data_IF_544265089744
#
_entry.id   IF_544265089744
#
_cell.length_a   1.000
_cell.length_b   1.000
_cell.length_c   1.000
_cell.angle_alpha   90.00
_cell.angle_beta   90.00
_cell.angle_gamma   90.00
#
_symmetry.space_group_name_H-M   'P 1'
#
loop_
_entity.id
_entity.type
_entity.pdbx_description
1 polymer ?
#
# COMPACT_ATOMS: atom_id res chain seq x y z
N UNK A 1 6.67 22.10 -21.53
CA UNK A 1 6.12 21.09 -21.68
C UNK A 1 5.47 20.13 -20.29
N UNK A 2 4.13 20.46 -20.60
CA UNK A 2 3.54 20.55 -19.10
C UNK A 2 3.38 18.76 -18.48
N UNK A 3 4.41 17.55 -19.77
CA UNK A 3 4.47 16.29 -19.10
C UNK A 3 5.64 15.76 -17.94
N UNK A 4 6.70 17.17 -18.28
CA UNK A 4 7.94 17.00 -16.85
C UNK A 4 7.22 17.67 -15.79
N UNK A 5 6.89 18.85 -15.63
CA UNK A 5 5.52 19.20 -14.68
C UNK A 5 5.09 18.15 -13.63
N UNK A 6 4.26 17.14 -14.57
CA UNK A 6 3.55 16.24 -13.82
C UNK A 6 4.70 15.49 -13.25
N UNK A 7 5.49 15.02 -13.72
CA UNK A 7 6.81 14.10 -13.52
C UNK A 7 6.99 14.37 -12.38
N UNK A 8 7.66 15.85 -11.87
CA UNK A 8 7.84 16.68 -11.37
C UNK A 8 7.26 16.38 -10.44
N UNK A 9 6.36 17.07 -9.88
CA UNK A 9 4.78 16.81 -9.35
C UNK A 9 4.80 15.72 -8.59
N UNK A 10 4.80 14.14 -9.50
CA UNK A 10 4.92 12.78 -8.68
C UNK A 10 6.31 12.87 -8.12
N UNK A 11 7.02 13.01 -8.80
CA UNK A 11 8.92 12.66 -7.63
C UNK A 11 8.86 13.91 -6.28
N UNK A 12 8.18 15.27 -6.52
CA UNK A 12 8.02 16.02 -5.21
C UNK A 12 7.29 15.02 -3.83
N UNK A 13 6.13 14.51 -4.66
CA UNK A 13 5.42 13.42 -3.59
C UNK A 13 5.88 12.52 -3.50
N UNK A 14 6.65 12.18 -4.08
CA UNK A 14 7.28 10.28 -3.84
C UNK A 14 8.10 10.95 -2.83
N UNK A 15 9.43 11.93 -3.28
CA UNK A 15 10.38 12.22 -1.91
C UNK A 15 9.95 12.27 -0.61
N UNK A 16 8.48 12.60 -0.17
CA UNK A 16 8.17 12.32 1.04
C UNK A 16 8.37 10.68 1.91
N UNK A 17 7.89 9.96 0.78
CA UNK A 17 8.10 8.39 1.10
C UNK A 17 9.69 8.18 1.47
N UNK A 18 10.32 8.89 0.63
CA UNK A 18 11.98 8.29 0.42
C UNK A 18 12.38 9.07 1.58
N UNK A 19 12.48 10.07 2.21
CA UNK A 19 12.35 10.32 3.73
C UNK A 19 11.84 10.38 5.02
N UNK A 20 11.02 9.11 4.98
CA UNK A 20 10.22 8.35 5.83
C UNK A 20 9.85 9.19 6.66
N UNK A 21 8.98 10.42 5.70
CA UNK A 21 8.05 11.59 6.73
C UNK A 21 7.06 11.18 6.72
N UNK A 22 6.46 10.00 7.87
CA UNK A 22 5.05 8.99 7.70
C UNK A 22 4.29 10.22 8.58
N UNK A 23 4.47 11.67 9.00
CA UNK A 23 3.52 12.38 9.80
C UNK A 23 3.06 13.41 8.10
N UNK A 24 3.75 12.95 7.15
CA UNK A 24 3.40 13.57 5.61
C UNK A 24 2.24 13.31 5.27
N UNK A 25 2.25 11.27 5.36
CA UNK A 25 1.88 10.22 4.40
C UNK A 25 0.13 10.61 3.96
N UNK A 26 -0.51 11.28 4.97
CA UNK A 26 -2.06 11.97 4.63
C UNK A 26 -1.92 12.87 3.51
N UNK A 27 -0.38 13.61 3.71
CA UNK A 27 -0.88 14.74 2.64
C UNK A 27 -0.68 14.12 1.34
N UNK A 28 0.29 13.58 0.94
CA UNK A 28 1.28 12.63 0.06
C UNK A 28 -0.19 11.82 -0.95
N UNK A 29 -0.77 10.97 0.19
CA UNK A 29 -2.23 10.46 -0.59
C UNK A 29 -3.34 11.09 -1.12
N UNK A 30 -3.66 12.35 -0.17
CA UNK A 30 -4.88 13.19 -0.88
C UNK A 30 -4.37 14.01 -2.19
N UNK A 31 -3.16 14.55 -2.26
CA UNK A 31 -2.33 15.29 -3.22
C UNK A 31 -2.28 13.82 -4.59
N UNK A 32 -1.42 12.91 -4.19
CA UNK A 32 -1.84 11.74 -5.65
C UNK A 32 -2.97 11.37 -6.04
N UNK A 33 -4.39 11.59 -5.23
CA UNK A 33 -5.95 11.45 -5.23
C UNK A 33 -6.16 12.61 -6.09
N UNK A 34 -5.68 14.22 -5.81
CA UNK A 34 -6.28 15.60 -6.49
C UNK A 34 -5.38 14.55 -8.24
N UNK A 35 -4.17 14.37 -8.07
CA UNK A 35 -3.86 14.29 -9.64
C UNK A 35 -4.54 13.10 -10.53
N UNK A 36 -4.96 12.14 -9.72
CA UNK A 36 -5.53 11.08 -10.38
C UNK A 36 -6.57 11.26 -10.82
N UNK A 37 -7.77 12.18 -9.93
CA UNK A 37 -9.14 12.85 -10.25
C UNK A 37 -9.28 13.74 -11.64
N UNK A 38 -7.64 14.50 -11.34
CA UNK A 38 -7.51 15.76 -12.71
C UNK A 38 -7.20 15.14 -13.64
N UNK A 39 -6.30 13.47 -13.73
CA UNK A 39 -6.53 13.15 -15.05
C UNK A 39 -7.52 12.39 -15.36
N UNK A 40 -7.95 11.42 -14.60
CA UNK A 40 -9.50 10.85 -14.99
C UNK A 40 -10.51 11.46 -15.80
N UNK A 41 -11.03 12.95 -14.96
CA UNK A 41 -11.93 13.75 -14.82
C UNK A 41 -11.73 14.15 -16.30
N UNK A 42 -10.27 14.96 -16.88
CA UNK A 42 -9.88 15.69 -17.88
C UNK A 42 -9.58 15.17 -19.22
N UNK A 43 -9.52 14.01 -19.28
CA UNK A 43 -9.23 12.89 -20.10
C UNK A 43 -10.37 12.28 -21.39
N UNK A 44 -10.62 13.46 -22.01
CA UNK A 44 -11.57 12.63 -23.15
C UNK A 44 -10.88 11.74 -23.48
N UNK A 45 -11.71 10.31 -24.15
CA UNK A 45 -11.23 8.85 -24.49
C UNK A 45 -10.58 8.70 -25.10
N UNK A 46 -10.40 9.74 -26.09
CA UNK A 46 -9.50 9.82 -27.15
C UNK A 46 -7.78 10.43 -26.65
N UNK A 47 -7.74 11.05 -25.56
CA UNK A 47 -6.41 12.07 -25.26
C UNK A 47 -5.40 10.88 -24.27
N UNK A 48 -5.91 9.96 -24.00
CA UNK A 48 -4.94 9.25 -23.23
C UNK A 48 -3.78 9.21 -23.64
N UNK A 49 -3.88 8.98 -25.11
CA UNK A 49 -1.68 8.87 -25.65
C UNK A 49 -1.21 9.76 -25.79
N UNK A 50 -1.60 11.74 -24.88
CA UNK A 50 -1.26 12.69 -24.81
C UNK A 50 -0.92 13.19 -23.59
N UNK A 51 -0.23 14.09 -23.50
CA UNK A 51 0.74 14.55 -22.27
C UNK A 51 -0.85 15.54 -22.04
N UNK A 52 -0.36 15.30 -20.50
CA UNK A 52 -1.97 16.38 -20.03
C UNK A 52 -1.20 17.83 -20.36
N UNK A 53 -2.60 18.52 -20.90
CA UNK A 53 -2.47 19.88 -21.23
C UNK A 53 -2.23 20.78 -20.07
N UNK A 54 -3.02 20.50 -18.96
CA UNK A 54 -3.06 21.46 -17.86
C UNK A 54 -1.15 20.81 -17.21
N UNK A 55 -1.47 21.89 -16.18
CA UNK A 55 -0.06 21.67 -15.42
C UNK A 55 -1.00 21.35 -13.95
N UNK A 56 -0.43 20.20 -12.87
CA UNK A 56 -0.45 19.50 -11.89
C UNK A 56 -0.79 20.99 -11.18
N UNK A 57 -1.69 20.34 -9.43
CA UNK A 57 -1.20 21.34 -8.78
C UNK A 57 0.03 21.50 -8.05
N UNK A 58 0.26 22.60 -6.96
CA UNK A 58 2.02 22.49 -6.51
C UNK A 58 1.34 22.12 -5.01
N UNK A 59 2.04 20.72 -4.55
CA UNK A 59 2.14 20.19 -3.49
C UNK A 59 1.95 20.74 -2.36
N UNK A 60 2.87 22.14 -2.51
CA UNK A 60 2.87 22.86 -0.99
C UNK A 60 1.54 23.79 -1.02
N UNK A 61 0.87 24.05 -2.12
CA UNK A 61 -0.42 24.42 -2.33
C UNK A 61 -1.29 23.82 -1.36
N UNK A 62 -1.20 22.52 -1.66
CA UNK A 62 -2.67 21.88 -1.44
C UNK A 62 -2.41 21.38 0.17
N UNK A 63 -1.45 21.75 1.05
CA UNK A 63 -0.89 21.32 2.28
C UNK A 63 0.08 23.11 2.96
N UNK A 64 -1.32 24.00 2.84
CA UNK A 64 -0.74 25.02 3.66
C UNK A 64 -0.69 24.65 5.58
N UNK A 65 0.72 24.13 5.87
CA UNK A 65 0.69 23.61 7.34
C UNK A 65 -0.25 24.48 7.96
N UNK A 66 -1.15 23.76 8.82
CA UNK A 66 -2.08 24.20 9.73
C UNK A 66 -1.08 24.72 10.58
N UNK A 67 -0.46 25.81 11.45
CA UNK A 67 -0.01 26.79 12.60
C UNK A 67 0.07 25.46 13.49
N UNK A 68 1.65 24.68 13.77
CA UNK A 68 1.12 23.88 14.55
C UNK A 68 1.21 24.51 16.12
N UNK A 69 0.08 23.63 16.59
CA UNK A 69 -0.72 24.43 17.99
C UNK A 69 1.01 23.94 18.81
N UNK A 70 1.52 25.02 19.49
CA UNK A 70 2.61 25.17 20.05
C UNK A 70 1.71 24.09 21.53
N UNK A 71 1.89 23.04 21.72
CA UNK A 71 1.09 22.10 22.86
C UNK A 71 1.67 20.24 22.65
N UNK A 72 2.71 19.93 23.28
CA UNK A 72 2.52 18.80 23.74
C UNK A 72 3.76 17.91 23.06
N UNK A 73 4.85 17.61 24.01
CA UNK A 73 5.83 16.61 23.35
C UNK A 73 5.05 15.44 24.04
N UNK A 74 4.84 15.02 23.10
CA UNK A 74 4.35 13.40 22.74
C UNK A 74 5.54 13.31 22.19
N UNK A 75 6.40 12.15 22.80
CA UNK A 75 7.65 10.98 22.14
C UNK A 75 7.60 10.67 20.93
N UNK A 76 8.53 11.00 20.22
CA UNK A 76 8.19 10.89 18.74
C UNK A 76 8.37 9.38 18.50
N UNK A 77 7.61 8.91 18.21
CA UNK A 77 7.59 7.37 17.40
C UNK A 77 8.77 7.17 16.19
N UNK A 78 9.50 8.61 16.33
CA UNK A 78 10.89 8.84 14.89
C UNK A 78 12.40 7.69 15.81
N UNK A 79 12.38 7.80 16.71
CA UNK A 79 13.29 7.00 17.68
C UNK A 79 13.20 5.56 17.65
N UNK A 80 11.85 5.20 17.36
CA UNK A 80 11.11 3.91 17.29
C UNK A 80 11.31 3.01 15.87
N UNK A 81 12.26 4.11 15.15
CA UNK A 81 11.79 3.76 13.49
C UNK A 81 12.81 3.25 13.21
N UNK A 82 13.87 4.59 13.56
CA UNK A 82 15.06 4.28 13.20
C UNK A 82 15.80 3.06 13.14
N UNK A 83 16.11 2.07 13.96
CA UNK A 83 16.27 0.75 13.70
C UNK A 83 15.87 -0.33 12.85
N UNK A 84 14.71 -0.06 12.31
CA UNK A 84 14.18 -1.13 11.48
C UNK A 84 14.63 -1.32 10.06
N UNK A 85 15.39 -0.24 9.41
CA UNK A 85 15.96 -0.49 7.87
C UNK A 85 17.30 -0.98 8.15
N UNK A 86 17.51 -2.14 7.20
CA UNK A 86 19.19 -2.29 7.08
C UNK A 86 19.32 -1.25 5.91
N UNK A 87 20.38 -0.21 6.69
CA UNK A 87 20.79 0.72 5.56
C UNK A 87 21.32 0.88 4.32
N UNK A 88 21.38 -0.98 4.20
CA UNK A 88 22.64 -1.63 3.05
C UNK A 88 21.84 -2.17 1.56
N UNK A 89 20.49 -1.87 1.53
CA UNK A 89 19.21 -2.20 0.28
C UNK A 89 18.75 -1.06 -0.46
N UNK A 90 19.43 0.32 -0.26
CA UNK A 90 18.65 1.12 -0.83
C UNK A 90 19.60 0.70 -2.58
N UNK A 91 18.24 -0.18 -3.21
CA UNK A 91 18.56 -0.53 -4.78
C UNK A 91 18.36 0.39 -5.39
N UNK A 92 19.18 0.39 -6.52
CA UNK A 92 19.61 1.64 -7.59
C UNK A 92 17.80 1.94 -7.80
N UNK A 93 17.02 3.30 -8.01
CA UNK A 93 15.79 3.51 -8.26
C UNK A 93 16.08 4.08 -9.40
N UNK A 94 15.04 3.74 -10.08
CA UNK A 94 15.05 3.58 -11.97
C UNK A 94 15.05 4.98 -12.52
N UNK A 95 16.23 5.92 -12.81
CA UNK A 95 16.53 6.75 -13.33
C UNK A 95 15.70 6.67 -14.45
N UNK A 96 14.60 8.23 -14.31
CA UNK A 96 13.58 8.55 -14.94
C UNK A 96 14.75 9.32 -16.94
N UNK A 97 14.26 8.26 -17.63
CA UNK A 97 15.11 8.99 -18.49
C UNK A 97 14.04 10.33 -19.08
N UNK A 98 14.99 11.71 -19.24
CA UNK A 98 14.52 12.67 -19.39
C UNK A 98 13.41 13.57 -20.78
N UNK A 99 14.06 12.01 -21.52
CA UNK A 99 13.70 13.07 -23.25
C UNK A 99 12.87 12.33 -23.83
N UNK A 100 11.36 11.57 -23.07
CA UNK A 100 10.10 10.70 -23.74
C UNK A 100 9.07 11.99 -22.76
N UNK A 101 8.11 11.98 -23.36
CA UNK A 101 7.30 13.61 -22.61
C UNK A 101 6.33 11.78 -21.92
N UNK A 102 5.80 11.56 -21.28
CA UNK A 102 5.07 11.11 -20.53
C UNK A 102 3.57 11.37 -20.54
N UNK A 103 2.51 10.27 -21.32
CA UNK A 103 0.90 10.02 -21.68
C UNK A 103 0.84 10.30 -20.55
N UNK A 104 -0.93 10.64 -20.57
CA UNK A 104 -1.45 10.66 -19.34
C UNK A 104 -1.58 9.41 -18.68
N UNK A 105 -1.71 8.09 -19.24
CA UNK A 105 -1.68 6.93 -18.85
C UNK A 105 -0.69 6.46 -18.01
N UNK A 106 0.80 6.62 -18.54
CA UNK A 106 1.72 6.33 -17.92
C UNK A 106 1.66 7.13 -16.56
N UNK A 107 1.23 8.43 -16.39
CA UNK A 107 1.30 9.54 -15.12
C UNK A 107 0.20 8.23 -14.68
N UNK A 108 -0.67 7.90 -14.97
CA UNK A 108 -2.12 7.29 -14.31
C UNK A 108 -1.26 5.82 -12.84
N UNK A 109 -0.51 5.37 -14.16
CA UNK A 109 -0.13 4.51 -13.65
C UNK A 109 1.07 4.59 -12.36
N UNK A 110 1.89 5.27 -13.09
CA UNK A 110 2.66 5.53 -11.77
C UNK A 110 2.42 6.40 -10.53
N UNK A 111 1.61 6.94 -10.75
CA UNK A 111 0.38 7.87 -9.62
C UNK A 111 -0.20 6.34 -8.74
N UNK A 112 -0.84 5.79 -9.49
CA UNK A 112 -1.89 4.74 -8.60
C UNK A 112 -0.99 3.66 -8.19
N UNK A 113 0.38 3.33 -8.35
CA UNK A 113 1.67 2.39 -8.05
C UNK A 113 1.95 3.67 -6.98
N UNK A 114 2.20 5.00 -6.83
CA UNK A 114 2.49 5.37 -5.47
C UNK A 114 1.90 5.67 -4.38
N UNK A 115 1.06 5.96 -5.20
CA UNK A 115 -0.83 5.43 -4.05
C UNK A 115 -0.60 4.59 -3.08
N UNK A 116 -0.06 3.15 -3.78
CA UNK A 116 -0.42 1.73 -3.54
C UNK A 116 0.32 1.86 -1.82
N UNK A 117 2.27 2.22 -2.32
CA UNK A 117 3.18 2.39 -1.30
C UNK A 117 2.99 3.04 -0.48
N UNK A 118 2.35 4.36 -0.30
CA UNK A 118 1.62 5.04 0.16
C UNK A 118 0.75 4.57 1.47
N UNK A 119 -0.16 3.53 0.81
CA UNK A 119 -0.92 2.76 1.92
C UNK A 119 -0.33 1.70 2.18
N UNK A 120 0.84 1.03 1.62
CA UNK A 120 1.66 0.14 2.66
C UNK A 120 2.39 0.66 3.39
N UNK A 121 3.00 2.03 3.58
CA UNK A 121 3.61 2.65 4.39
C UNK A 121 2.59 2.51 5.62
N UNK A 122 1.57 3.46 5.51
CA UNK A 122 0.75 3.83 6.53
C UNK A 122 0.38 2.37 7.69
N UNK A 123 -0.09 1.32 6.35
CA UNK A 123 -0.62 0.06 7.28
C UNK A 123 0.48 -0.46 8.22
N UNK A 124 2.24 0.18 7.39
CA UNK A 124 2.69 -0.65 8.84
C UNK A 124 3.08 0.39 10.24
N UNK A 125 2.86 1.76 9.68
CA UNK A 125 3.03 2.75 10.57
C UNK A 125 1.88 2.37 11.79
N UNK A 126 0.92 1.94 11.57
CA UNK A 126 -0.83 1.64 12.06
C UNK A 126 -0.59 0.34 13.21
N UNK A 127 0.07 -0.46 12.46
CA UNK A 127 0.78 -2.05 13.21
C UNK A 127 1.19 -1.80 14.40
N UNK A 128 2.40 -0.96 13.90
CA UNK A 128 3.74 -0.43 14.96
C UNK A 128 2.94 -0.14 16.60
N UNK A 129 1.14 1.28 16.13
CA UNK A 129 1.05 1.85 16.66
C UNK A 129 -0.13 1.10 17.23
N UNK A 130 -0.16 -0.02 17.25
CA UNK A 130 -0.96 -1.25 17.82
C UNK A 130 -2.67 -0.89 17.12
N UNK A 131 -2.83 -0.18 15.95
CA UNK A 131 -3.97 0.15 15.26
C UNK A 131 -4.06 -0.98 14.23
N UNK A 132 -4.48 -2.17 14.65
CA UNK A 132 -4.35 -3.51 13.83
C UNK A 132 -5.62 -3.19 12.70
N UNK A 133 -6.71 -3.41 12.86
CA UNK A 133 -7.40 -3.16 11.70
C UNK A 133 -7.69 -2.26 10.77
N UNK A 134 -7.39 -1.20 11.19
CA UNK A 134 -7.11 0.16 10.35
C UNK A 134 -5.79 -0.11 9.58
N UNK A 135 -4.81 -0.55 10.35
CA UNK A 135 -3.63 -0.97 9.41
C UNK A 135 -3.82 -2.32 8.22
N UNK A 136 -4.77 -3.08 8.52
CA UNK A 136 -4.96 -3.54 7.63
C UNK A 136 -5.95 -3.90 6.48
N UNK A 137 -6.83 -2.60 6.83
CA UNK A 137 -7.56 -1.95 5.61
C UNK A 137 -6.88 -0.91 4.88
N UNK A 138 -5.60 -0.37 5.34
CA UNK A 138 -4.92 0.30 4.21
C UNK A 138 -3.91 -0.69 4.00
N UNK A 139 -3.51 -1.82 3.93
CA UNK A 139 -2.67 -3.37 3.62
C UNK A 139 -4.05 -3.26 2.08
N UNK A 140 -5.11 -3.56 2.46
CA UNK A 140 -5.74 -4.36 1.33
C UNK A 140 -6.37 -2.99 0.21
N UNK A 141 -6.27 -1.39 0.75
CA UNK A 141 -6.14 0.15 0.03
C UNK A 141 -5.43 -0.34 -1.09
N UNK A 142 -3.44 -1.24 -0.57
CA UNK A 142 -2.64 -0.98 -1.48
C UNK A 142 -2.87 -1.69 -2.41
N UNK A 143 -3.37 -2.91 -1.91
CA UNK A 143 -3.39 -4.08 -2.53
C UNK A 143 -4.91 -3.53 -4.50
N UNK A 144 -5.33 -3.03 -3.88
CA UNK A 144 -6.68 -2.63 -4.40
C UNK A 144 -6.17 -1.84 -5.83
N UNK A 145 -5.07 -1.20 -5.32
CA UNK A 145 -4.50 0.06 -6.22
C UNK A 145 -3.41 -0.39 -6.78
N UNK A 146 -2.73 -1.70 -6.46
CA UNK A 146 -1.85 -2.31 -7.08
C UNK A 146 -2.44 -3.13 -8.52
N UNK A 147 -3.86 -4.03 -8.48
CA UNK A 147 -4.55 -4.38 -9.56
C UNK A 147 -5.62 -2.84 -10.17
N UNK A 148 -5.53 -1.82 -9.92
CA UNK A 148 -5.99 -0.89 -10.60
C UNK A 148 -4.57 -0.46 -11.64
N UNK A 149 -3.46 -0.30 -11.12
CA UNK A 149 -2.23 -0.32 -12.05
C UNK A 149 -1.94 -1.13 -12.92
N UNK A 150 -2.26 -2.65 -12.47
CA UNK A 150 -2.06 -3.72 -13.72
C UNK A 150 -3.10 -3.42 -14.59
N UNK A 151 -4.17 -3.02 -14.08
CA UNK A 151 -5.24 -3.34 -15.17
C UNK A 151 -4.90 -2.07 -16.42
N UNK A 152 -4.53 -1.02 -15.58
CA UNK A 152 -4.26 0.23 -16.64
C UNK A 152 -2.62 -0.43 -17.40
N UNK A 153 -1.65 -1.16 -17.25
CA UNK A 153 -0.79 -1.59 -17.73
C UNK A 153 -0.95 -3.01 -19.02
N UNK A 154 -1.80 -3.49 -18.70
CA UNK A 154 -2.17 -5.00 -19.64
C UNK A 154 -2.92 -4.20 -20.92
N UNK A 155 -3.62 -3.12 -20.29
CA UNK A 155 -4.50 -2.42 -21.41
C UNK A 155 -3.69 -1.68 -22.23
N UNK A 156 -2.54 -1.13 -22.08
CA UNK A 156 -1.79 -0.58 -22.83
C UNK A 156 -0.51 -1.46 -23.40
N UNK A 157 -0.15 -2.11 -22.96
CA UNK A 157 0.59 -3.53 -23.56
C UNK A 157 -0.25 -4.15 -24.44
N UNK A 158 -1.43 -4.89 -24.41
CA UNK A 158 -2.59 -4.80 -25.14
C UNK A 158 -2.30 -3.98 -26.61
N UNK A 159 -2.22 -2.64 -26.28
CA UNK A 159 -2.37 -2.00 -27.70
C UNK A 159 -1.59 -1.51 -28.45
N UNK A 160 -0.59 -1.21 -27.74
CA UNK A 160 1.30 -1.47 -28.01
C UNK A 160 1.32 -2.94 -29.12
N UNK A 161 0.87 -3.81 -28.62
CA UNK A 161 1.18 -5.17 -29.37
C UNK A 161 0.35 -5.46 -30.95
N UNK A 162 -0.38 -4.49 -30.79
CA UNK A 162 -1.28 -3.87 -32.40
C UNK A 162 -1.06 -3.62 -33.31
N UNK A 163 0.78 -2.19 -32.47
CA UNK A 163 0.58 -1.21 -33.17
C UNK A 163 2.04 -1.66 -33.71
N UNK A 164 2.51 -1.38 -35.09
CA UNK A 164 3.55 -1.29 -35.59
C UNK A 164 5.08 -0.72 -35.70
N UNK A 165 4.69 0.29 -34.38
CA UNK A 165 5.92 0.82 -33.72
C UNK A 165 6.63 0.65 -32.73
N UNK A 166 7.09 -0.26 -32.67
CA UNK A 166 7.96 -0.69 -31.18
C UNK A 166 8.65 -0.47 -30.06
N UNK A 167 9.95 0.14 -30.59
CA UNK A 167 11.08 0.53 -29.95
C UNK A 167 11.01 0.78 -28.40
N UNK A 168 10.69 2.63 -29.11
CA UNK A 168 10.58 3.49 -28.05
C UNK A 168 9.99 2.77 -26.87
N UNK A 169 8.30 2.83 -27.07
CA UNK A 169 7.06 2.31 -26.47
C UNK A 169 7.23 1.38 -25.46
N UNK A 170 8.26 0.35 -25.93
CA UNK A 170 8.68 -1.36 -25.37
C UNK A 170 9.25 -0.79 -23.78
N UNK A 171 10.46 0.18 -23.77
CA UNK A 171 11.34 0.43 -23.12
C UNK A 171 10.73 0.99 -21.54
N UNK A 172 9.43 1.73 -22.29
CA UNK A 172 8.48 2.90 -21.53
C UNK A 172 7.80 1.61 -20.74
N UNK A 173 6.93 0.71 -21.52
CA UNK A 173 6.57 -0.08 -20.58
C UNK A 173 6.66 -1.14 -19.87
N UNK A 174 8.54 -1.43 -20.46
CA UNK A 174 9.31 -2.48 -19.57
C UNK A 174 9.37 -1.70 -17.97
N UNK A 175 9.92 -0.19 -18.24
CA UNK A 175 9.83 0.74 -17.06
C UNK A 175 8.71 0.75 -15.70
N UNK A 176 7.49 0.93 -16.79
CA UNK A 176 6.58 1.08 -15.74
C UNK A 176 5.81 -0.39 -15.13
N UNK A 177 5.90 -1.44 -15.79
CA UNK A 177 5.79 -2.74 -15.44
C UNK A 177 6.47 -3.18 -14.16
N UNK A 178 8.08 -2.66 -14.58
CA UNK A 178 9.16 -2.45 -13.14
C UNK A 178 8.34 -1.95 -11.94
N UNK A 179 8.07 -0.68 -12.18
CA UNK A 179 7.57 0.44 -11.00
C UNK A 179 6.20 -0.69 -10.44
N UNK A 180 5.54 -1.20 -10.75
CA UNK A 180 4.48 -1.61 -10.53
C UNK A 180 4.71 -3.27 -10.14
N UNK A 181 6.30 -3.65 -10.10
CA UNK A 181 6.64 -5.34 -9.50
C UNK A 181 7.36 -4.47 -8.27
N UNK A 182 8.25 -3.81 -8.17
CA UNK A 182 8.73 -3.05 -6.93
C UNK A 182 7.54 -3.20 -6.02
N UNK A 183 6.83 -2.24 -6.94
CA UNK A 183 5.56 -1.86 -5.32
C UNK A 183 4.41 -3.02 -4.63
N UNK A 184 4.45 -4.19 -5.81
CA UNK A 184 4.14 -5.57 -5.42
C UNK A 184 5.20 -6.21 -4.36
N UNK A 185 6.02 -6.34 -4.26
CA UNK A 185 7.47 -6.50 -3.82
C UNK A 185 7.31 -5.82 -2.00
N UNK A 186 7.27 -4.57 -2.25
CA UNK A 186 6.86 -3.57 -1.03
C UNK A 186 5.92 -4.15 -0.10
N UNK A 187 4.69 -3.95 -0.93
CA UNK A 187 3.23 -4.74 -0.63
C UNK A 187 3.31 -5.81 0.40
N UNK A 188 4.11 -7.15 -0.18
CA UNK A 188 3.96 -8.34 0.31
C UNK A 188 4.86 -7.90 1.09
N UNK A 189 6.16 -7.59 1.50
CA UNK A 189 7.24 -7.44 2.51
C UNK A 189 6.49 -6.79 3.68
N UNK A 190 5.88 -5.80 3.61
CA UNK A 190 5.09 -5.14 4.52
C UNK A 190 3.65 -5.52 4.97
N UNK A 191 3.21 -6.70 3.99
CA UNK A 191 2.03 -7.51 4.90
C UNK A 191 3.09 -8.10 5.36
N UNK A 192 3.80 -9.11 5.35
CA UNK A 192 4.31 -10.39 5.81
C UNK A 192 5.28 -9.48 7.38
N UNK A 193 5.35 -8.17 7.80
CA UNK A 193 6.09 -8.01 8.81
C UNK A 193 4.66 -7.12 9.77
N UNK A 194 3.97 -7.36 9.01
CA UNK A 194 2.45 -6.98 9.88
C UNK A 194 1.69 -8.23 10.25
N UNK A 195 1.78 -9.17 9.61
CA UNK A 195 1.42 -10.71 9.98
C UNK A 195 1.81 -10.93 11.33
N UNK A 196 3.51 -11.08 11.21
CA UNK A 196 4.02 -11.18 11.96
C UNK A 196 4.05 -10.48 13.41
N UNK A 197 3.82 -9.26 13.38
CA UNK A 197 3.62 -8.34 14.77
C UNK A 197 1.81 -8.54 15.30
N UNK A 198 0.71 -8.71 14.38
CA UNK A 198 0.05 -9.04 14.90
C UNK A 198 0.15 -10.65 15.11
N UNK A 199 0.28 -12.07 14.68
CA UNK A 199 1.12 -13.24 15.49
C UNK A 199 1.35 -13.07 16.88
N UNK A 200 2.03 -12.16 17.05
CA UNK A 200 3.14 -12.33 18.04
C UNK A 200 2.25 -11.21 19.44
N UNK A 201 1.51 -10.33 18.80
CA UNK A 201 0.33 -9.72 19.98
C UNK A 201 -0.81 -10.60 20.32
N UNK A 202 -1.52 -11.54 19.33
CA UNK A 202 -2.07 -12.77 19.71
C UNK A 202 -1.42 -13.72 20.50
N UNK A 203 -0.36 -14.10 20.36
CA UNK A 203 0.65 -14.80 20.99
C UNK A 203 -0.07 -14.01 22.82
N UNK A 204 0.89 -12.94 22.73
CA UNK A 204 0.91 -12.25 24.07
C UNK A 204 -0.50 -12.17 24.65
N UNK A 205 -1.75 -12.04 24.26
CA UNK A 205 -2.57 -11.70 24.80
C UNK A 205 -3.87 -13.21 25.12
N UNK A 206 -3.54 -14.07 24.20
CA UNK A 206 -3.76 -15.30 24.36
C UNK A 206 -2.62 -16.33 25.86
N UNK A 207 -1.90 -15.55 26.34
CA UNK A 207 -1.21 -16.04 26.92
C UNK A 207 -1.45 -15.69 28.36
N UNK A 208 -2.24 -14.40 28.06
CA UNK A 208 -2.33 -13.42 29.35
C UNK A 208 -3.94 -13.89 30.00
N UNK A 209 -5.08 -14.20 28.77
CA UNK A 209 -6.02 -14.58 29.11
C UNK A 209 -6.58 -15.74 29.48
N UNK A 210 -5.55 -17.07 28.62
CA UNK A 210 -6.15 -18.59 28.87
C UNK A 210 -5.71 -18.49 30.29
N UNK A 211 -5.28 -18.23 31.37
CA UNK A 211 -5.46 -18.42 32.59
C UNK A 211 -6.50 -17.57 33.13
N UNK A 212 -6.53 -17.04 33.08
CA UNK A 212 -7.86 -16.04 33.40
C UNK A 212 -8.94 -16.87 33.11
N UNK A 213 -9.35 -17.36 31.93
CA UNK A 213 -10.60 -17.93 31.42
C UNK A 213 -10.55 -19.54 32.29
N UNK A 214 -9.56 -19.88 31.99
CA UNK A 214 -9.35 -21.62 33.47
C UNK A 214 -9.24 -21.22 34.67
N UNK A 215 -9.55 -20.56 35.15
CA UNK A 215 -9.26 -20.00 36.70
C UNK A 215 -11.06 -19.06 36.94
N UNK A 216 -11.62 -19.17 35.77
CA UNK A 216 -12.88 -18.55 35.91
C UNK A 216 -13.85 -19.53 36.06
N UNK A 217 -13.69 -20.17 34.95
CA UNK A 217 -14.23 -21.48 34.75
C UNK A 217 -14.08 -22.55 36.03
N UNK A 218 -13.18 -22.74 36.84
CA UNK A 218 -12.63 -23.46 37.97
C UNK A 218 -13.38 -22.97 38.91
N UNK A 219 -13.37 -21.58 39.00
CA UNK A 219 -14.87 -20.74 40.02
C UNK A 219 -15.94 -20.89 39.75
N UNK A 220 -16.41 -20.87 38.69
CA UNK A 220 -17.52 -21.33 38.27
C UNK A 220 -17.86 -22.49 38.47
N UNK A 221 -17.40 -23.77 38.33
CA UNK A 221 -17.49 -24.74 38.47
C UNK A 221 -17.71 -25.17 39.46
N UNK A 222 -16.92 -24.40 40.74
CA UNK A 222 -16.87 -24.67 41.78
C UNK A 222 -18.25 -24.15 42.66
N UNK A 223 -18.58 -22.75 42.44
CA UNK A 223 -19.61 -22.62 43.15
C UNK A 223 -21.42 -22.60 42.62
N UNK A 224 -20.95 -23.53 41.37
CA UNK A 224 -22.30 -23.39 40.38
C UNK A 224 -22.97 -22.55 39.67
N UNK A 225 -23.94 -23.15 38.70
CA UNK A 225 -24.21 -22.20 37.79
C UNK A 225 -24.94 -20.58 38.51
N UNK A 226 -26.40 -21.16 39.18
CA UNK A 226 -26.85 -20.66 40.02
C UNK A 226 -26.47 -19.49 40.82
N UNK A 227 -25.39 -19.64 42.24
CA UNK A 227 -24.28 -19.22 42.43
C UNK A 227 -23.83 -17.88 41.82
N UNK A 228 -22.98 -18.26 40.90
CA UNK A 228 -22.01 -17.57 40.06
C UNK A 228 -22.64 -16.36 39.29
N UNK A 229 -23.82 -16.64 39.09
CA UNK A 229 -25.29 -16.05 38.63
C UNK A 229 -25.18 -15.09 39.34
N UNK A 230 -25.47 -14.95 40.25
CA UNK A 230 -26.42 -14.45 42.00
C UNK A 230 -25.54 -13.77 43.05
N UNK A 231 -24.14 -13.73 42.62
CA UNK A 231 -22.75 -13.44 43.39
C UNK A 231 -23.17 -12.25 43.72
N UNK A 232 -23.59 -11.79 44.75
CA UNK A 232 -23.50 -10.12 45.42
C UNK A 232 -22.40 -9.70 44.96
N UNK A 233 -21.54 -10.07 45.08
CA UNK A 233 -19.78 -9.85 45.43
C UNK A 233 -18.86 -9.55 44.04
N UNK A 234 -19.26 -9.02 43.28
CA UNK A 234 -18.53 -9.03 41.74
C UNK A 234 -17.62 -7.90 42.12
N UNK A 235 -16.31 -8.65 41.77
CA UNK A 235 -14.82 -7.97 41.69
C UNK A 235 -15.11 -7.76 40.53
N UNK A 236 -15.12 -6.53 40.10
CA UNK A 236 -15.08 -5.41 38.28
C UNK A 236 -13.32 -5.53 37.98
N UNK A 237 -12.75 -5.05 38.76
CA UNK A 237 -11.19 -4.72 37.74
C UNK A 237 -10.79 -5.65 36.74
N UNK A 238 -11.38 -6.97 37.47
CA UNK A 238 -10.37 -7.98 36.55
C UNK A 238 -11.45 -8.31 35.48
N UNK A 239 -12.03 -8.02 36.16
CA UNK A 239 -13.42 -8.52 34.94
C UNK A 239 -13.35 -6.97 33.34
N UNK A 240 -12.58 -5.72 33.75
CA UNK A 240 -12.45 -5.18 32.98
C UNK A 240 -11.61 -4.93 32.14
N UNK A 241 -10.24 -5.32 32.79
CA UNK A 241 -9.21 -5.26 32.60
C UNK A 241 -9.25 -6.71 31.27
N UNK A 242 -10.24 -8.01 31.89
CA UNK A 242 -9.81 -9.11 31.25
C UNK A 242 -10.77 -8.81 29.55
N UNK A 243 -12.32 -7.75 29.63
CA UNK A 243 -12.65 -7.60 28.74
C UNK A 243 -12.13 -6.72 27.53
N UNK A 244 -11.02 -5.57 27.97
CA UNK A 244 -10.58 -4.87 26.96
C UNK A 244 -9.39 -6.23 26.44
N UNK A 245 -8.56 -6.82 27.15
CA UNK A 245 -7.71 -7.50 26.22
C UNK A 245 -9.05 -8.89 25.52
N UNK A 246 -9.77 -9.07 25.86
CA UNK A 246 -10.35 -9.84 24.59
C UNK A 246 -10.88 -9.18 23.51
N UNK A 247 -11.17 -8.10 23.77
CA UNK A 247 -11.78 -6.79 22.76
C UNK A 247 -10.00 -6.36 21.93
N UNK A 248 -9.26 -6.36 22.16
CA UNK A 248 -7.77 -6.27 21.60
C UNK A 248 -7.81 -7.45 20.90
N UNK A 249 -7.96 -8.64 21.41
CA UNK A 249 -7.70 -10.30 20.79
C UNK A 249 -8.14 -10.05 19.84
N UNK A 250 -9.80 -10.08 19.90
CA UNK A 250 -10.87 -9.84 18.60
C UNK A 250 -10.58 -8.97 17.37
N UNK A 251 -9.55 -7.87 18.04
CA UNK A 251 -9.43 -6.83 16.90
C UNK A 251 -7.85 -7.04 16.14
N UNK A 252 -6.94 -8.06 16.67
CA UNK A 252 -5.62 -8.50 16.24
C UNK A 252 -6.08 -9.73 15.42
N UNK A 253 -6.77 -10.22 15.78
CA UNK A 253 -7.51 -11.78 14.97
C UNK A 253 -8.31 -11.20 13.67
N UNK A 254 -8.99 -10.35 13.81
CA UNK A 254 -9.78 -9.76 12.42
C UNK A 254 -8.36 -9.12 11.83
N UNK A 255 -7.77 -8.55 12.27
CA UNK A 255 -6.52 -8.03 11.38
C UNK A 255 -5.58 -9.47 10.92
N UNK A 256 -5.15 -10.39 11.70
CA UNK A 256 -4.61 -11.70 11.23
C UNK A 256 -5.58 -11.99 10.03
N UNK A 257 -6.53 -12.05 10.14
CA UNK A 257 -7.64 -12.85 8.87
C UNK A 257 -7.45 -12.20 7.75
N UNK A 258 -7.43 -10.93 7.74
CA UNK A 258 -7.65 -9.64 6.94
C UNK A 258 -6.22 -9.85 6.03
N UNK A 259 -5.02 -9.59 6.49
CA UNK A 259 -3.77 -9.88 5.92
C UNK A 259 -3.66 -11.16 5.23
N UNK A 260 -3.52 -12.00 6.14
CA UNK A 260 -3.61 -13.12 5.03
C UNK A 260 -4.51 -13.66 4.18
N UNK A 261 -5.86 -12.96 4.07
CA UNK A 261 -6.68 -12.75 2.86
C UNK A 261 -5.74 -11.82 1.56
N UNK A 262 -5.21 -11.01 1.73
CA UNK A 262 -4.48 -10.19 0.97
C UNK A 262 -3.40 -11.51 0.29
N UNK A 263 -4.11 -11.65 -1.54
CA UNK A 263 -3.07 -12.72 -2.13
C UNK A 263 -2.62 -11.57 -2.97
N UNK A 264 -1.27 -11.38 -2.44
CA UNK A 264 -0.31 -10.56 -3.39
C UNK A 264 0.45 -11.18 -4.35
N UNK A 265 0.15 -12.71 -4.16
CA UNK A 265 0.90 -13.78 -5.50
C UNK A 265 0.30 -13.58 -6.79
N UNK A 266 -1.26 -13.71 -6.79
CA UNK A 266 -2.33 -13.42 -7.87
C UNK A 266 -1.57 -11.87 -8.49
N UNK A 267 -1.25 -10.84 -7.84
CA UNK A 267 -0.71 -9.38 -8.69
C UNK A 267 0.30 -9.71 -8.91
N UNK A 268 1.26 -10.44 -8.12
CA UNK A 268 2.68 -11.10 -8.89
C UNK A 268 2.92 -12.05 -9.99
N UNK A 269 2.29 -12.81 -9.91
CA UNK A 269 1.80 -13.52 -10.96
C UNK A 269 1.48 -13.13 -12.30
N UNK A 270 0.67 -11.65 -12.17
CA UNK A 270 -0.22 -11.26 -13.37
C UNK A 270 1.04 -10.05 -14.01
N UNK A 271 2.04 -9.63 -12.74
CA UNK A 271 2.93 -8.41 -13.22
C UNK A 271 4.15 -9.38 -13.93
N UNK A 272 4.32 -10.61 -14.06
CA UNK A 272 5.14 -11.48 -14.13
C UNK A 272 4.88 -11.53 -15.99
N UNK A 273 3.26 -11.87 -16.29
CA UNK A 273 2.77 -11.97 -17.30
C UNK A 273 2.79 -10.91 -18.68
N UNK A 274 2.59 -9.56 -17.92
CA UNK A 274 2.93 -8.62 -18.21
C UNK A 274 4.22 -8.05 -18.89
N UNK A 275 5.49 -8.24 -17.68
CA UNK A 275 6.39 -8.40 -18.52
C UNK A 275 7.01 -9.27 -19.83
N UNK A 276 6.58 -10.75 -19.14
CA UNK A 276 6.59 -11.58 -20.81
C UNK A 276 6.09 -11.38 -21.74
N UNK A 277 4.60 -10.81 -21.62
CA UNK A 277 4.54 -9.80 -23.09
C UNK A 277 5.15 -8.54 -23.56
N UNK A 278 5.71 -8.20 -22.77
CA UNK A 278 6.85 -7.12 -23.44
C UNK A 278 7.78 -7.43 -24.22
N UNK A 279 8.29 -8.81 -23.48
CA UNK A 279 9.10 -9.12 -23.98
C UNK A 279 9.33 -10.04 -25.56
N UNK A 280 7.98 -10.73 -25.42
CA UNK A 280 7.86 -11.35 -26.56
C UNK A 280 6.78 -10.51 -27.90
N UNK A 281 6.23 -9.27 -27.52
CA UNK A 281 5.60 -8.67 -28.24
C UNK A 281 6.35 -7.90 -29.46
N UNK A 282 7.88 -8.10 -29.31
CA UNK A 282 9.08 -7.64 -30.08
C UNK A 282 9.28 -8.78 -31.45
N UNK A 283 8.76 -9.97 -30.73
CA UNK A 283 9.42 -10.65 -31.60
C UNK A 283 8.92 -11.35 -33.08
N UNK A 284 6.86 -10.84 -33.23
CA UNK A 284 6.10 -12.11 -33.47
C UNK A 284 5.66 -11.52 -35.66
N UNK A 285 6.14 -10.38 -36.19
CA UNK A 285 6.19 -10.45 -37.44
C UNK A 285 7.30 -10.61 -38.65
N UNK A 286 8.19 -10.79 -37.86
CA UNK A 286 8.86 -11.40 -38.88
C UNK A 286 9.07 -12.70 -39.51
N UNK A 287 9.11 -12.84 -40.71
CA UNK A 287 8.66 -14.21 -41.72
C UNK A 287 8.28 -15.58 -41.38
N UNK A 288 6.56 -15.01 -41.97
CA UNK A 288 5.74 -15.85 -42.67
C UNK A 288 6.95 -16.13 -43.46
N UNK A 289 7.93 -17.45 -43.47
CA UNK A 289 8.66 -17.81 -44.41
C UNK A 289 7.12 -18.54 -45.66
N UNK A 290 7.45 -17.96 -46.45
CA UNK A 290 6.98 -18.45 -47.58
C UNK A 290 7.02 -20.00 -48.12
N UNK A 291 6.68 -21.39 -47.50
CA UNK A 291 7.09 -22.37 -48.08
C UNK A 291 6.61 -22.20 -49.82
N UNK A 292 7.11 -22.17 -51.19
CA UNK A 292 6.72 -22.14 -52.31
C UNK A 292 6.56 -23.86 -52.64
#
# INVERSE_FOLDING_TARGET
MPSDAWSDAILEATDCLRRQAFDRLDACLAYLNELETILTTNTVDDDWNLPPTSRPPFFSETFQETPKSAGTTMTTTADLLAGMYDDNEAGDFPTLNSQSSMDCRRLLIRIVTFQSEVFACKAMSLCQSKEWQVGAEHAQSSLTKIHSALGIADSEISKWIQEDNHSVKKKELEQDAHIVSVAIESLTHNRDRCVTMCAKEESFLLRKLKPQWESRDEVKNRMGEDRWKNNPNRKNDHAELRREWEERLANVQGALEALRSLDTDEAHQKSMELQGQIDHGSGGRGDGINYH
#
